data_IF_338919816377
#
_entry.id   IF_338919816377
#
_cell.length_a   1.000
_cell.length_b   1.000
_cell.length_c   1.000
_cell.angle_alpha   90.00
_cell.angle_beta   90.00
_cell.angle_gamma   90.00
#
_symmetry.space_group_name_H-M   'P 1'
#
loop_
_entity.id
_entity.type
_entity.pdbx_description
1 polymer ?
#
# COMPACT_ATOMS: atom_id res chain seq x y z
N UNK A 1 19.72 -20.32 -29.02
CA UNK A 1 19.15 -19.57 -27.89
C UNK A 1 19.70 -18.65 -26.92
N UNK A 2 19.48 -17.02 -26.84
CA UNK A 2 20.16 -16.09 -26.68
C UNK A 2 19.23 -15.01 -25.78
N UNK A 3 18.16 -15.36 -24.91
CA UNK A 3 17.09 -14.77 -24.16
C UNK A 3 18.27 -14.02 -22.86
N UNK A 4 18.89 -14.55 -22.60
CA UNK A 4 19.51 -14.19 -21.01
C UNK A 4 20.34 -13.70 -20.21
N UNK A 5 21.05 -12.73 -21.33
CA UNK A 5 22.14 -11.97 -20.85
C UNK A 5 22.05 -10.38 -20.96
N UNK A 6 20.95 -9.54 -21.31
CA UNK A 6 20.87 -8.15 -20.98
C UNK A 6 19.81 -7.35 -20.91
N UNK A 7 18.63 -7.90 -20.72
CA UNK A 7 17.54 -7.15 -20.56
C UNK A 7 16.77 -7.27 -19.04
N UNK A 8 16.75 -5.69 -18.58
CA UNK A 8 16.04 -5.27 -16.87
C UNK A 8 14.38 -5.76 -17.86
N UNK A 9 13.68 -5.18 -16.98
CA UNK A 9 11.96 -4.94 -17.15
C UNK A 9 11.60 -4.82 -18.56
N UNK A 10 12.43 -3.53 -18.84
CA UNK A 10 12.27 -2.01 -19.78
C UNK A 10 12.98 -3.17 -21.03
N UNK A 11 13.42 -3.68 -20.92
CA UNK A 11 14.62 -4.55 -22.55
C UNK A 11 13.07 -5.69 -22.83
N UNK A 12 12.87 -6.16 -22.24
CA UNK A 12 11.49 -7.45 -22.18
C UNK A 12 10.39 -7.00 -22.91
N UNK A 13 10.00 -6.17 -22.56
CA UNK A 13 9.09 -5.24 -22.94
C UNK A 13 9.59 -4.27 -24.57
N UNK A 14 10.44 -4.03 -24.70
CA UNK A 14 10.91 -3.33 -26.07
C UNK A 14 11.20 -4.82 -26.93
N UNK A 15 11.41 -5.84 -26.50
CA UNK A 15 11.85 -6.96 -27.53
C UNK A 15 9.95 -7.46 -27.75
N UNK A 16 9.06 -7.66 -26.66
CA UNK A 16 7.65 -8.39 -27.15
C UNK A 16 6.76 -7.25 -27.50
N UNK A 17 7.27 -6.13 -27.48
CA UNK A 17 6.72 -5.10 -28.50
C UNK A 17 6.84 -4.60 -29.60
N UNK A 18 8.28 -5.04 -30.22
CA UNK A 18 9.07 -5.01 -31.78
C UNK A 18 8.62 -5.91 -32.12
N UNK A 19 8.24 -7.41 -31.68
CA UNK A 19 8.02 -9.03 -32.18
C UNK A 19 6.59 -9.13 -32.30
N UNK A 20 5.58 -8.28 -31.73
CA UNK A 20 4.10 -8.73 -31.36
C UNK A 20 3.70 -7.61 -32.13
N UNK A 21 3.56 -6.16 -31.86
CA UNK A 21 3.32 -4.81 -32.58
C UNK A 21 3.92 -4.22 -33.58
N UNK A 22 4.98 -4.35 -34.71
CA UNK A 22 5.89 -4.30 -35.14
C UNK A 22 6.45 -2.46 -34.94
N UNK A 23 6.84 -1.31 -35.79
CA UNK A 23 8.03 -0.82 -35.55
C UNK A 23 6.86 0.73 -35.10
N UNK A 24 6.03 0.91 -35.46
CA UNK A 24 5.19 1.87 -35.02
C UNK A 24 4.57 1.78 -33.45
N UNK A 25 4.23 0.21 -33.31
CA UNK A 25 3.48 0.05 -31.56
C UNK A 25 4.93 -0.29 -31.07
N UNK A 26 5.95 -0.73 -31.27
CA UNK A 26 6.83 -0.66 -30.28
C UNK A 26 7.31 0.40 -29.89
N UNK A 27 7.56 1.62 -30.64
CA UNK A 27 7.53 3.11 -30.78
C UNK A 27 7.16 3.74 -29.54
N UNK A 28 5.62 3.43 -29.59
CA UNK A 28 4.64 4.17 -28.68
C UNK A 28 4.61 3.24 -27.31
N UNK A 29 4.53 1.95 -27.39
CA UNK A 29 5.21 1.39 -25.94
C UNK A 29 6.18 1.60 -25.50
N UNK A 30 7.39 2.01 -25.77
CA UNK A 30 8.47 2.33 -25.00
C UNK A 30 8.81 4.15 -24.91
N UNK A 31 7.48 4.83 -25.47
CA UNK A 31 7.17 6.17 -25.20
C UNK A 31 6.08 6.07 -24.04
N UNK A 32 5.10 4.79 -23.56
CA UNK A 32 4.50 4.64 -22.86
C UNK A 32 4.76 4.14 -21.60
N UNK A 33 5.97 3.22 -21.60
CA UNK A 33 6.84 2.98 -20.06
C UNK A 33 7.72 4.19 -19.84
N UNK A 34 8.24 5.04 -20.57
CA UNK A 34 9.08 6.38 -20.03
C UNK A 34 8.13 7.46 -19.24
N UNK A 35 7.19 8.05 -19.87
CA UNK A 35 6.22 8.92 -19.61
C UNK A 35 5.67 8.38 -18.77
N UNK A 36 4.61 7.20 -18.37
CA UNK A 36 3.88 6.92 -17.19
C UNK A 36 4.67 7.16 -15.85
N UNK A 37 5.79 6.54 -15.48
CA UNK A 37 6.37 6.82 -14.23
C UNK A 37 6.95 8.37 -13.68
N UNK A 38 6.79 9.23 -15.36
CA UNK A 38 7.25 10.37 -14.61
C UNK A 38 5.94 11.08 -13.97
N UNK A 39 4.89 11.11 -14.77
CA UNK A 39 3.72 11.72 -14.30
C UNK A 39 3.07 11.13 -13.25
N UNK A 40 3.59 9.83 -12.87
CA UNK A 40 2.95 9.19 -11.27
C UNK A 40 4.28 9.50 -10.53
N UNK A 41 5.13 9.90 -10.92
CA UNK A 41 6.27 10.50 -9.74
C UNK A 41 5.62 11.79 -9.52
N UNK A 42 5.05 12.55 -10.39
CA UNK A 42 5.25 13.91 -9.93
C UNK A 42 4.23 14.34 -9.11
N UNK A 43 2.96 13.11 -9.47
CA UNK A 43 1.62 12.98 -8.77
C UNK A 43 2.25 12.72 -7.41
N UNK A 44 3.12 11.22 -7.21
CA UNK A 44 3.45 10.95 -5.43
C UNK A 44 4.34 12.31 -4.85
N UNK A 45 5.07 12.91 -5.58
CA UNK A 45 5.73 14.15 -4.82
C UNK A 45 4.47 15.00 -4.30
N UNK A 46 3.53 15.17 -5.25
CA UNK A 46 2.59 16.25 -4.95
C UNK A 46 2.19 16.25 -3.49
N UNK A 47 1.28 14.73 -3.83
CA UNK A 47 0.63 13.80 -2.95
C UNK A 47 1.21 13.76 -1.39
N UNK A 48 2.39 13.51 -1.66
CA UNK A 48 3.67 13.50 -0.58
C UNK A 48 3.62 14.71 0.31
N UNK A 49 3.58 15.89 -0.71
CA UNK A 49 3.91 17.24 -0.09
C UNK A 49 2.41 17.55 1.01
N UNK A 50 1.11 16.94 0.32
CA UNK A 50 0.10 17.76 0.90
C UNK A 50 -0.47 16.79 2.09
N UNK A 51 0.65 15.48 2.43
CA UNK A 51 0.43 14.76 3.27
C UNK A 51 1.20 15.14 4.40
N UNK A 52 2.31 15.40 4.16
CA UNK A 52 3.19 16.09 5.36
C UNK A 52 2.43 17.25 5.67
N UNK A 53 2.30 18.46 4.79
CA UNK A 53 1.07 19.61 5.41
C UNK A 53 0.26 19.12 6.43
N UNK A 54 -0.58 18.26 5.96
CA UNK A 54 -1.66 17.38 6.41
C UNK A 54 -1.57 16.90 8.52
N UNK A 55 -0.51 16.26 8.37
CA UNK A 55 0.31 16.12 9.43
C UNK A 55 0.89 17.34 10.67
N UNK A 56 1.55 18.19 9.97
CA UNK A 56 2.27 19.36 9.98
C UNK A 56 1.13 20.22 10.71
N UNK A 57 -0.12 20.25 10.48
CA UNK A 57 -1.18 21.59 10.38
C UNK A 57 -0.74 22.59 9.59
N UNK A 58 0.57 22.40 8.48
CA UNK A 58 0.21 23.77 8.26
C UNK A 58 -0.27 24.45 7.31
N UNK A 59 -0.90 25.58 6.76
CA UNK A 59 -1.33 26.20 6.49
C UNK A 59 -0.33 26.66 5.29
N UNK A 60 -1.19 25.79 4.11
CA UNK A 60 0.51 25.94 2.59
C UNK A 60 0.00 26.98 1.61
N UNK A 61 -0.56 28.19 2.44
CA UNK A 61 -0.78 29.57 1.51
C UNK A 61 0.90 29.84 0.62
N UNK A 62 1.80 30.79 1.69
CA UNK A 62 2.94 30.90 0.86
C UNK A 62 3.90 30.10 0.21
N UNK A 63 4.44 30.60 -0.63
CA UNK A 63 5.64 29.95 -1.93
C UNK A 63 6.26 29.43 -1.02
N UNK A 64 7.40 30.47 -0.10
CA UNK A 64 8.33 30.16 0.74
C UNK A 64 8.16 28.68 1.40
N UNK A 65 6.81 28.80 2.56
CA UNK A 65 6.56 27.26 2.88
C UNK A 65 6.65 25.86 2.14
N UNK A 66 6.18 26.24 0.40
CA UNK A 66 6.39 25.46 -0.64
C UNK A 66 7.21 24.64 -0.73
N UNK A 67 8.39 25.80 -0.41
CA UNK A 67 9.94 25.32 -1.13
C UNK A 67 10.90 24.50 0.32
N UNK A 68 9.85 25.14 1.24
CA UNK A 68 10.96 24.54 2.64
C UNK A 68 10.39 23.22 2.70
N UNK A 69 9.60 22.57 2.01
CA UNK A 69 9.00 21.10 2.37
C UNK A 69 9.58 20.46 0.86
N UNK A 70 9.33 21.05 -0.24
CA UNK A 70 9.82 20.45 -1.37
C UNK A 70 11.13 20.14 -1.43
N UNK A 71 12.07 21.09 -0.81
CA UNK A 71 13.73 20.35 -0.41
C UNK A 71 13.79 19.09 -0.10
N UNK A 72 13.41 19.09 1.23
CA UNK A 72 13.71 18.35 1.96
C UNK A 72 12.92 16.75 1.22
N UNK A 73 11.97 16.40 0.79
CA UNK A 73 11.53 15.56 0.07
C UNK A 73 12.24 15.04 -1.18
N UNK A 74 12.85 16.11 -2.13
CA UNK A 74 14.01 15.76 -3.08
C UNK A 74 14.55 15.61 -2.72
N UNK A 75 15.50 15.84 -1.18
CA UNK A 75 16.27 15.48 -0.84
C UNK A 75 16.32 13.86 -0.52
N UNK A 76 15.20 13.71 -0.17
CA UNK A 76 15.00 12.08 0.62
C UNK A 76 14.76 11.30 -0.72
N UNK A 77 14.08 11.50 -1.91
CA UNK A 77 13.61 11.48 -3.17
C UNK A 77 15.20 10.81 -4.35
N UNK A 78 16.49 11.71 -3.70
CA UNK A 78 17.36 11.78 -3.91
C UNK A 78 18.18 10.71 -3.61
N UNK A 79 18.09 10.40 -2.50
CA UNK A 79 19.16 9.52 -1.43
C UNK A 79 17.81 8.07 -1.92
N UNK A 80 16.28 8.08 -1.88
CA UNK A 80 16.52 6.61 -2.34
C UNK A 80 16.93 6.28 -4.09
N UNK A 81 17.58 6.91 -4.72
CA UNK A 81 17.76 6.52 -5.87
C UNK A 81 19.11 5.57 -6.06
N UNK A 82 19.81 5.99 -4.68
CA UNK A 82 21.15 5.70 -4.89
C UNK A 82 20.75 4.19 -3.74
N UNK A 83 19.75 3.64 -3.25
CA UNK A 83 19.21 2.58 -3.06
C UNK A 83 19.38 1.46 -3.88
N UNK A 84 19.47 0.02 -3.73
CA UNK A 84 19.19 -0.96 -4.73
C UNK A 84 17.12 -1.03 -4.98
N UNK A 85 17.34 -1.07 -6.26
CA UNK A 85 15.56 -1.48 -6.94
C UNK A 85 15.40 -2.23 -6.37
N UNK A 86 15.76 -3.55 -6.11
CA UNK A 86 15.59 -4.35 -5.82
C UNK A 86 14.68 -3.85 -4.38
N UNK A 87 15.60 -3.93 -3.40
CA UNK A 87 15.22 -3.59 -1.64
C UNK A 87 13.97 -2.81 -2.03
N UNK A 88 13.97 -1.49 -2.75
CA UNK A 88 12.77 -0.52 -2.02
C UNK A 88 11.61 -0.95 -2.77
N UNK A 89 11.63 -1.75 -4.11
CA UNK A 89 10.33 -2.28 -4.77
C UNK A 89 9.98 -3.41 -3.61
N UNK A 90 10.73 -4.32 -2.84
CA UNK A 90 10.15 -5.31 -1.84
C UNK A 90 9.75 -4.43 -0.72
N UNK A 91 10.19 -3.24 -0.46
CA UNK A 91 9.46 -2.19 0.72
C UNK A 91 8.46 -1.54 0.29
N UNK A 92 8.05 -1.40 -1.49
CA UNK A 92 7.24 -0.69 -1.87
C UNK A 92 5.53 -2.10 -1.92
N UNK A 93 6.40 -3.37 -2.34
CA UNK A 93 5.49 -4.26 -2.18
C UNK A 93 4.90 -4.45 -0.89
N UNK A 94 5.52 -4.61 0.28
CA UNK A 94 5.28 -4.78 1.48
C UNK A 94 4.35 -3.46 2.64
N UNK A 95 4.85 -2.07 2.24
CA UNK A 95 4.04 -0.96 2.19
C UNK A 95 2.49 -1.04 1.95
N UNK A 96 2.44 -1.83 0.58
CA UNK A 96 0.97 -1.56 -0.08
C UNK A 96 0.21 -2.92 0.13
N UNK A 97 0.95 -3.79 0.77
CA UNK A 97 0.24 -4.91 2.09
C UNK A 97 -0.50 -4.52 2.71
N UNK A 98 0.55 -3.65 3.62
CA UNK A 98 0.20 -3.11 4.58
C UNK A 98 -0.76 -1.90 4.71
N UNK A 99 -0.92 -1.26 3.80
CA UNK A 99 -1.99 -0.18 3.72
C UNK A 99 -3.17 -0.90 3.27
N UNK A 100 -3.19 -1.99 2.74
CA UNK A 100 -4.37 -2.71 2.23
C UNK A 100 -5.17 -3.49 3.78
N UNK A 101 -4.06 -4.09 4.11
CA UNK A 101 -4.57 -4.43 5.65
C UNK A 101 -5.46 -3.68 6.56
N UNK A 102 -4.75 -2.55 6.68
CA UNK A 102 -5.22 -1.45 7.89
C UNK A 102 -6.68 -0.80 6.89
N UNK A 103 -6.74 -0.72 5.36
CA UNK A 103 -7.73 -0.12 5.18
C UNK A 103 -8.89 -1.25 5.40
N UNK A 104 -8.97 -2.46 5.01
CA UNK A 104 -9.64 -3.26 5.19
C UNK A 104 -10.12 -3.62 6.45
N UNK A 105 -9.22 -3.22 7.41
CA UNK A 105 -9.67 -3.23 8.91
C UNK A 105 -10.56 -2.50 9.38
N UNK A 106 -10.31 -0.90 8.76
CA UNK A 106 -11.14 0.08 8.85
C UNK A 106 -12.45 -0.17 7.99
N UNK A 107 -12.67 -0.56 6.82
CA UNK A 107 -13.60 -0.69 6.07
C UNK A 107 -14.47 -1.76 6.80
N UNK A 108 -13.84 -3.02 7.57
CA UNK A 108 -14.41 -4.05 8.12
C UNK A 108 -15.22 -3.05 9.48
N UNK A 109 -14.75 -2.48 10.13
CA UNK A 109 -15.23 -1.56 11.47
C UNK A 109 -16.43 -0.79 10.82
N UNK A 110 -16.29 0.22 9.90
CA UNK A 110 -17.46 1.04 9.17
C UNK A 110 -18.78 -0.01 8.93
N UNK A 111 -18.23 -0.86 8.73
CA UNK A 111 -19.74 -1.96 7.82
C UNK A 111 -20.15 -2.76 9.43
N UNK A 112 -19.49 -2.95 10.49
CA UNK A 112 -19.63 -3.11 12.10
C UNK A 112 -20.88 -2.03 12.38
N UNK A 113 -19.77 -0.66 11.90
CA UNK A 113 -21.20 0.16 12.49
C UNK A 113 -22.23 0.65 11.69
N UNK A 114 -21.90 0.70 10.36
CA UNK A 114 -23.35 0.56 9.06
C UNK A 114 -24.41 -0.67 9.56
N UNK A 115 -23.77 -1.68 10.38
CA UNK A 115 -24.95 -2.82 10.80
C UNK A 115 -24.62 -3.70 9.39
N UNK A 116 -24.05 -3.54 8.24
CA UNK A 116 -24.12 -3.88 7.10
C UNK A 116 -22.83 -6.08 7.44
N UNK A 117 -22.97 -6.56 6.56
CA UNK A 117 -22.32 -7.56 6.14
C UNK A 117 -20.61 -7.58 6.68
N UNK A 118 -20.27 -7.60 7.81
CA UNK A 118 -18.71 -7.45 8.09
C UNK A 118 -17.94 -8.34 7.83
N UNK A 119 -18.32 -9.10 7.56
CA UNK A 119 -17.71 -10.62 7.18
C UNK A 119 -16.89 -10.55 5.80
N UNK A 120 -17.35 -9.89 4.69
CA UNK A 120 -16.80 -9.07 3.27
C UNK A 120 -15.69 -8.61 3.82
N UNK A 121 -15.36 -7.74 4.69
CA UNK A 121 -14.13 -6.91 4.79
C UNK A 121 -13.61 -8.07 6.35
N UNK A 122 -13.47 -8.22 6.67
CA UNK A 122 -13.20 -8.95 8.09
C UNK A 122 -11.90 -10.13 7.53
N UNK A 123 -12.87 -11.06 6.87
CA UNK A 123 -12.39 -11.99 6.44
C UNK A 123 -11.23 -11.83 5.61
N UNK A 124 -11.07 -11.09 4.50
CA UNK A 124 -9.70 -10.59 3.67
C UNK A 124 -8.79 -9.92 4.68
N UNK A 125 -9.48 -9.24 5.60
CA UNK A 125 -8.34 -8.48 6.57
C UNK A 125 -7.71 -9.64 7.55
N UNK A 126 -8.19 -10.32 8.08
CA UNK A 126 -7.79 -11.73 8.73
C UNK A 126 -6.69 -12.32 7.87
N UNK A 127 -7.11 -12.23 7.05
CA UNK A 127 -6.11 -13.27 5.63
C UNK A 127 -4.67 -12.20 5.67
N UNK A 128 -5.20 -11.08 5.29
CA UNK A 128 -3.72 -10.06 4.87
C UNK A 128 -3.28 -9.79 6.05
N UNK A 129 -3.81 -10.24 7.51
CA UNK A 129 -3.17 -9.39 8.28
C UNK A 129 -1.98 -11.03 8.80
N UNK A 130 -2.55 -11.94 8.70
CA UNK A 130 -1.49 -13.18 8.91
C UNK A 130 -0.29 -13.29 7.55
N UNK A 131 -0.91 -12.45 6.13
CA UNK A 131 0.45 -12.53 5.23
C UNK A 131 1.41 -11.26 5.78
N UNK A 132 0.74 -10.04 6.36
CA UNK A 132 1.55 -9.00 6.29
C UNK A 132 2.33 -9.50 7.67
N UNK A 133 2.11 -9.70 8.91
CA UNK A 133 2.95 -10.41 9.78
C UNK A 133 3.62 -11.75 9.73
N UNK A 134 3.35 -12.17 9.04
CA UNK A 134 4.60 -13.03 8.48
C UNK A 134 5.48 -12.99 7.92
N UNK A 135 5.06 -12.05 6.73
CA UNK A 135 5.97 -11.53 5.58
C UNK A 135 6.89 -10.48 6.40
N UNK A 136 6.79 -9.88 7.23
CA UNK A 136 7.87 -8.36 8.35
C UNK A 136 8.87 -9.78 9.06
N UNK A 137 8.11 -10.57 9.32
CA UNK A 137 9.45 -11.49 10.33
C UNK A 137 9.93 -12.60 9.51
N UNK A 138 10.12 -12.93 8.59
CA UNK A 138 10.45 -13.54 7.74
C UNK A 138 11.67 -12.80 6.45
N UNK A 139 10.88 -11.56 6.00
CA UNK A 139 11.70 -10.66 5.18
C UNK A 139 13.34 -10.31 5.51
N UNK A 140 14.12 -10.12 4.42
CA UNK A 140 15.49 -10.34 5.06
C UNK A 140 15.60 -8.73 5.67
N UNK A 141 14.79 -7.85 5.32
CA UNK A 141 14.81 -6.38 5.73
C UNK A 141 14.01 -6.52 7.03
N UNK A 142 13.49 -7.43 7.65
CA UNK A 142 12.77 -7.36 8.74
C UNK A 142 13.86 -8.00 9.76
N UNK A 143 13.00 -9.45 10.21
CA UNK A 143 13.81 -10.12 11.59
C UNK A 143 14.48 -11.19 10.87
N UNK A 144 14.51 -11.59 9.82
CA UNK A 144 15.21 -12.63 9.12
C UNK A 144 15.14 -13.88 9.98
N UNK A 145 14.23 -14.06 10.17
CA UNK A 145 13.66 -15.64 11.43
C UNK A 145 13.52 -16.50 9.77
N UNK A 146 14.02 -17.79 10.31
CA UNK A 146 13.86 -19.27 9.87
C UNK A 146 12.41 -19.14 9.70
N UNK A 147 11.92 -19.59 8.86
CA UNK A 147 10.95 -20.02 7.93
C UNK A 147 9.81 -20.56 9.23
N UNK A 148 10.33 -22.08 9.98
CA UNK A 148 9.67 -22.87 10.78
C UNK A 148 9.56 -21.86 11.87
N UNK A 149 10.36 -20.67 12.85
CA UNK A 149 9.57 -19.53 13.47
C UNK A 149 8.72 -18.43 13.20
N UNK A 150 9.11 -18.09 11.62
CA UNK A 150 8.44 -16.93 11.08
C UNK A 150 6.77 -17.32 10.94
N UNK A 151 6.61 -18.71 10.51
CA UNK A 151 4.85 -18.65 10.34
C UNK A 151 3.93 -18.99 11.75
N UNK A 152 4.50 -19.74 12.41
CA UNK A 152 3.68 -19.84 13.95
C UNK A 152 3.75 -18.81 15.19
N UNK A 153 4.75 -17.96 14.83
CA UNK A 153 5.06 -16.63 15.15
C UNK A 153 3.96 -15.05 14.90
N UNK A 154 3.98 -15.53 13.48
CA UNK A 154 3.20 -14.43 12.18
C UNK A 154 1.81 -14.94 12.60
N UNK A 155 1.52 -16.38 13.09
CA UNK A 155 0.16 -16.59 13.40
C UNK A 155 -0.55 -16.35 14.81
N UNK A 156 0.39 -16.26 15.37
CA UNK A 156 0.36 -16.11 16.65
C UNK A 156 -0.16 -14.21 17.14
N UNK A 157 0.76 -13.72 16.13
CA UNK A 157 0.67 -12.09 16.41
C UNK A 157 -0.52 -11.43 15.68
N UNK A 158 -0.85 -12.18 14.56
CA UNK A 158 -1.77 -11.96 13.79
C UNK A 158 -3.49 -12.00 14.72
N UNK A 159 -3.15 -12.82 15.58
CA UNK A 159 -4.23 -13.15 16.86
C UNK A 159 -4.82 -11.70 17.48
N UNK A 160 -3.72 -10.81 17.67
CA UNK A 160 -4.42 -9.96 18.45
C UNK A 160 -4.96 -8.94 18.10
N UNK A 161 -5.13 -8.32 16.51
CA UNK A 161 -6.14 -7.38 15.79
C UNK A 161 -7.17 -8.52 15.85
N UNK A 162 -7.56 -9.68 15.05
CA UNK A 162 -8.34 -10.28 15.05
C UNK A 162 -9.33 -10.48 16.64
N UNK A 163 -8.71 -11.07 17.22
CA UNK A 163 -9.26 -10.80 18.70
C UNK A 163 -10.19 -9.21 19.38
N UNK A 164 -9.41 -8.20 19.06
CA UNK A 164 -9.52 -6.92 19.28
C UNK A 164 -10.93 -6.76 18.27
N UNK A 165 -10.76 -7.14 17.30
CA UNK A 165 -12.02 -6.63 16.45
C UNK A 165 -13.20 -7.53 16.72
N UNK A 166 -13.01 -8.86 17.19
CA UNK A 166 -14.20 -9.61 17.85
C UNK A 166 -14.88 -9.14 19.23
N UNK A 167 -13.64 -8.83 20.30
CA UNK A 167 -14.30 -7.90 21.11
C UNK A 167 -14.96 -6.61 21.05
N UNK A 168 -14.46 -6.10 20.11
CA UNK A 168 -15.51 -4.72 19.58
C UNK A 168 -16.30 -5.23 18.91
N UNK A 169 -16.63 -6.20 18.24
CA UNK A 169 -17.92 -6.65 17.48
C UNK A 169 -18.80 -6.96 18.34
N UNK A 170 -18.54 -8.08 19.46
CA UNK A 170 -19.84 -8.50 20.44
C UNK A 170 -20.06 -7.32 21.14
N UNK A 171 -19.24 -6.82 21.50
CA UNK A 171 -19.66 -5.34 22.49
C UNK A 171 -20.58 -4.16 21.58
N UNK A 172 -20.67 -3.71 20.98
CA UNK A 172 -21.74 -3.30 19.88
C UNK A 172 -22.86 -4.32 19.83
N UNK A 173 -23.05 -5.55 19.23
CA UNK A 173 -24.29 -6.52 19.58
C UNK A 173 -24.62 -5.88 20.88
N UNK A 174 -24.71 -6.40 21.76
CA UNK A 174 -25.04 -5.70 22.92
C UNK A 174 -25.88 -4.25 23.32
N UNK A 175 -24.73 -3.30 22.71
CA UNK A 175 -25.63 -1.89 22.90
C UNK A 175 -26.61 -1.38 22.02
N UNK A 176 -26.57 -2.30 20.63
CA UNK A 176 -27.07 -1.95 19.40
C UNK A 176 -29.05 -2.64 19.40
N UNK A 177 -29.40 -3.06 20.61
CA UNK A 177 -30.93 -3.67 20.09
C UNK A 177 -32.09 -2.43 20.85
N UNK A 178 -31.58 -0.93 20.92
CA UNK A 178 -32.77 -0.16 20.91
C UNK A 178 -32.22 1.42 20.29
N UNK A 179 -30.93 0.86 19.60
CA UNK A 179 -30.56 2.76 18.52
C UNK A 179 -31.25 2.46 17.36
N UNK A 180 -32.12 3.23 16.76
CA UNK A 180 -32.63 3.71 15.75
C UNK A 180 -31.71 3.93 14.46
N UNK A 181 -31.70 3.60 12.93
CA UNK A 181 -30.31 3.69 12.41
C UNK A 181 -30.02 5.30 12.38
N UNK A 182 -28.94 5.75 11.90
CA UNK A 182 -28.48 6.69 12.06
C UNK A 182 -29.00 7.65 10.33
N UNK A 183 -29.55 7.01 9.54
CA UNK A 183 -29.89 7.45 8.03
C UNK A 183 -31.27 7.65 7.85
N UNK A 184 -32.21 7.31 8.98
CA UNK A 184 -33.39 8.05 8.55
C UNK A 184 -34.05 9.16 9.08
N UNK A 185 -32.71 9.64 7.64
CA UNK A 185 -33.65 11.36 7.78
C UNK A 185 -34.59 11.00 7.07
N UNK A 186 -35.78 12.25 7.98
CA UNK A 186 -36.82 11.64 7.93
C UNK A 186 -37.28 12.92 6.37
N UNK A 187 -37.19 12.42 5.00
CA UNK A 187 -37.94 13.36 4.08
C UNK A 187 -39.29 13.22 4.61
#
# INVERSE_FOLDING_TARGET
MPFCLLAGPAGVVKDVATTMLGAVGGTLAVLGVIVLPITSGDTAFRSARMLITDFMQITQKPLDKRLLIAVPLFSVGFLLTRIDFNFLWRYFAWANRTTAMIMLWAAAVYLVQSRKLHWVASIPAAFMTVVTFTYILMAPEGFQLATGIAYPLGFALALIPIGLFVRKVIGQSGSDQGQPLPHTVKN
#
